data_IF_876568762468
#
_entry.id   IF_876568762468
#
_cell.length_a   1.000
_cell.length_b   1.000
_cell.length_c   1.000
_cell.angle_alpha   90.00
_cell.angle_beta   90.00
_cell.angle_gamma   90.00
#
_symmetry.space_group_name_H-M   'P 1'
#
loop_
_entity.id
_entity.type
_entity.pdbx_description
1 polymer ?
#
# COMPACT_ATOMS: atom_id res chain seq x y z
N UNK A 1 1.06 4.22 -2.68
CA UNK A 1 -0.35 4.94 -3.88
C UNK A 1 0.35 5.39 -5.02
N UNK A 2 0.00 4.95 -6.15
CA UNK A 2 0.58 5.50 -7.75
C UNK A 2 -0.35 5.98 -8.37
N UNK A 3 0.17 7.20 -9.30
CA UNK A 3 -1.41 8.13 -10.09
C UNK A 3 0.09 7.56 -11.38
N UNK A 4 -0.87 6.85 -12.50
CA UNK A 4 -0.07 7.06 -13.60
C UNK A 4 -0.70 8.28 -15.01
N UNK A 5 0.34 8.90 -15.65
CA UNK A 5 0.03 9.00 -16.35
C UNK A 5 -0.70 8.10 -17.99
N UNK A 6 -1.40 7.61 -18.53
CA UNK A 6 -1.00 6.50 -19.26
C UNK A 6 -0.64 7.22 -20.67
N UNK A 7 -0.80 8.42 -21.41
CA UNK A 7 -0.04 8.95 -22.44
C UNK A 7 1.16 8.82 -22.56
N UNK A 8 2.00 9.12 -21.22
CA UNK A 8 3.29 9.49 -21.16
C UNK A 8 3.91 7.97 -20.59
N UNK A 9 3.19 7.01 -19.83
CA UNK A 9 3.38 5.51 -19.86
C UNK A 9 3.51 4.94 -21.78
N UNK A 10 2.53 5.73 -22.35
CA UNK A 10 2.26 5.04 -24.36
C UNK A 10 3.59 5.34 -24.39
N UNK A 11 4.11 6.81 -24.47
CA UNK A 11 5.00 7.35 -24.91
C UNK A 11 6.17 6.88 -24.73
N UNK A 12 6.82 6.64 -23.63
CA UNK A 12 7.85 6.47 -23.13
C UNK A 12 7.79 4.45 -23.13
N UNK A 13 7.18 4.07 -23.64
CA UNK A 13 6.70 2.71 -24.14
C UNK A 13 7.21 1.97 -22.69
N UNK A 14 6.63 2.22 -21.62
CA UNK A 14 7.00 1.60 -20.16
C UNK A 14 6.40 0.35 -19.86
N UNK A 15 5.52 -0.35 -20.71
CA UNK A 15 4.89 -1.76 -20.53
C UNK A 15 5.91 -2.69 -20.77
N UNK A 16 6.85 -2.54 -22.55
CA UNK A 16 7.92 -2.96 -22.87
C UNK A 16 9.08 -2.72 -21.91
N UNK A 17 9.35 -1.74 -21.31
CA UNK A 17 10.47 -1.75 -20.67
C UNK A 17 10.42 -2.57 -19.06
N UNK A 18 9.14 -2.86 -18.80
CA UNK A 18 8.35 -3.67 -17.71
C UNK A 18 8.65 -5.19 -18.17
N UNK A 19 8.31 -5.70 -19.26
CA UNK A 19 8.34 -7.14 -19.47
C UNK A 19 9.90 -7.04 -19.64
N UNK A 20 10.66 -6.40 -20.11
CA UNK A 20 12.80 -6.31 -20.53
C UNK A 20 12.80 -6.39 -19.12
N UNK A 21 12.88 -6.32 -17.84
CA UNK A 21 13.67 -6.30 -16.73
C UNK A 21 12.75 -7.91 -15.88
N UNK A 22 11.37 -8.06 -16.29
CA UNK A 22 10.69 -9.36 -16.25
C UNK A 22 11.43 -10.47 -16.65
N UNK A 23 12.06 -10.30 -18.01
CA UNK A 23 12.58 -11.41 -18.54
C UNK A 23 14.44 -11.48 -18.35
N UNK A 24 14.79 -10.49 -17.55
CA UNK A 24 16.19 -10.28 -17.42
C UNK A 24 16.17 -11.31 -15.33
N UNK A 25 15.05 -11.28 -15.10
CA UNK A 25 14.98 -11.61 -13.44
C UNK A 25 13.93 -13.45 -14.49
N UNK A 26 14.18 -13.82 -15.29
CA UNK A 26 13.47 -15.06 -15.07
C UNK A 26 14.29 -16.20 -14.43
N UNK A 27 15.17 -15.86 -14.23
CA UNK A 27 15.93 -17.04 -13.06
C UNK A 27 15.59 -16.94 -11.59
N UNK A 28 15.68 -15.84 -11.57
CA UNK A 28 14.86 -14.92 -9.64
C UNK A 28 16.46 -14.38 -9.39
N UNK A 29 17.76 -14.05 -10.55
CA UNK A 29 18.82 -13.52 -9.72
C UNK A 29 18.66 -12.44 -9.26
N UNK A 30 18.20 -11.46 -9.90
CA UNK A 30 17.81 -9.88 -9.89
C UNK A 30 17.53 -9.45 -8.32
N UNK A 31 15.99 -9.96 -8.49
CA UNK A 31 15.39 -10.02 -6.94
C UNK A 31 15.02 -11.59 -6.86
N UNK A 32 14.20 -11.83 -5.63
CA UNK A 32 13.41 -13.05 -5.23
C UNK A 32 12.09 -12.91 -5.78
N UNK A 33 11.60 -11.47 -4.92
CA UNK A 33 9.70 -11.80 -5.05
C UNK A 33 9.56 -10.39 -4.70
N UNK A 34 7.84 -10.11 -5.41
CA UNK A 34 7.36 -9.20 -5.59
C UNK A 34 7.30 -7.90 -6.33
N UNK A 35 6.85 -7.17 -6.43
CA UNK A 35 6.42 -6.63 -8.04
C UNK A 35 7.39 -5.05 -7.83
N UNK A 36 7.91 -4.44 -6.50
CA UNK A 36 8.40 -3.60 -6.76
C UNK A 36 9.62 -3.30 -7.15
N UNK A 37 10.64 -4.41 -6.86
CA UNK A 37 12.12 -4.15 -7.24
C UNK A 37 11.59 -3.81 -8.97
N UNK A 38 10.66 -4.80 -9.51
CA UNK A 38 10.54 -4.38 -11.30
C UNK A 38 9.82 -3.16 -11.79
N UNK A 39 9.14 -2.21 -10.59
CA UNK A 39 8.55 -1.49 -11.03
C UNK A 39 9.56 -0.15 -10.79
N UNK A 40 10.59 -0.47 -9.60
CA UNK A 40 11.99 0.74 -9.45
C UNK A 40 12.37 0.60 -10.76
N UNK A 41 13.01 -0.51 -11.59
CA UNK A 41 13.64 -0.27 -12.64
C UNK A 41 12.91 0.32 -13.67
N UNK A 42 11.51 0.05 -14.10
CA UNK A 42 10.56 0.06 -14.82
C UNK A 42 10.60 1.61 -14.76
N UNK A 43 10.44 2.34 -13.99
CA UNK A 43 10.20 3.79 -14.12
C UNK A 43 11.20 4.83 -13.45
N UNK A 44 12.97 3.53 -13.54
CA UNK A 44 13.53 4.41 -12.82
C UNK A 44 13.74 6.05 -14.08
N UNK A 45 13.65 6.99 -13.24
CA UNK A 45 13.98 8.65 -13.55
C UNK A 45 13.00 8.93 -14.30
N UNK A 46 11.55 8.11 -14.15
CA UNK A 46 10.08 8.41 -14.72
C UNK A 46 9.53 8.90 -13.41
N UNK A 47 9.38 8.99 -12.38
CA UNK A 47 8.57 8.99 -11.48
C UNK A 47 8.83 10.46 -10.75
N UNK A 48 7.46 11.09 -10.48
CA UNK A 48 7.75 12.42 -9.80
C UNK A 48 7.03 12.07 -8.06
N UNK A 49 7.67 12.61 -7.17
CA UNK A 49 7.42 12.83 -5.47
C UNK A 49 5.99 12.94 -5.63
N UNK A 50 5.26 12.08 -4.50
CA UNK A 50 3.82 12.83 -4.12
C UNK A 50 4.52 13.51 -2.64
N UNK A 51 3.63 14.61 -2.42
CA UNK A 51 3.40 15.04 -0.69
C UNK A 51 3.08 13.32 -0.32
N UNK A 52 3.72 13.45 1.09
CA UNK A 52 3.28 12.01 2.28
C UNK A 52 1.94 12.36 3.11
N UNK A 53 1.20 12.96 2.39
CA UNK A 53 -0.23 13.54 2.95
C UNK A 53 -1.01 12.54 2.00
N UNK A 54 -0.76 12.86 0.62
CA UNK A 54 -1.06 12.23 -0.32
C UNK A 54 -1.61 10.00 0.32
N UNK A 55 -0.89 9.55 0.83
CA UNK A 55 -0.43 8.25 1.44
C UNK A 55 0.39 8.01 2.74
N UNK A 56 -0.55 8.02 3.54
CA UNK A 56 0.51 7.68 5.04
C UNK A 56 0.00 6.31 5.32
N UNK A 57 1.44 5.42 5.14
CA UNK A 57 1.50 4.33 5.40
C UNK A 57 2.19 4.54 6.40
N UNK A 58 2.28 3.03 7.01
CA UNK A 58 2.71 2.14 8.41
C UNK A 58 2.14 1.64 9.57
N UNK A 59 0.18 1.99 9.30
CA UNK A 59 -0.51 1.81 10.13
C UNK A 59 -0.82 0.49 11.05
N UNK A 60 -0.38 -0.42 10.39
CA UNK A 60 -0.01 -1.94 10.73
C UNK A 60 1.48 -2.49 11.70
N UNK A 61 2.38 -1.32 11.57
CA UNK A 61 3.21 -2.01 12.41
C UNK A 61 4.20 -0.65 12.64
N UNK A 62 3.89 0.64 12.55
CA UNK A 62 4.72 2.11 13.05
C UNK A 62 3.68 2.66 14.03
N UNK A 63 4.07 2.52 15.46
CA UNK A 63 3.58 3.17 16.36
C UNK A 63 3.51 4.57 17.04
N UNK A 64 4.55 5.57 16.13
CA UNK A 64 4.78 6.66 16.19
C UNK A 64 4.52 7.72 15.44
N UNK A 65 3.55 7.24 14.17
CA UNK A 65 2.69 8.18 13.51
C UNK A 65 1.95 9.41 13.97
N UNK A 66 2.62 10.15 13.75
CA UNK A 66 2.14 11.69 13.80
C UNK A 66 0.45 11.59 13.75
N UNK A 67 -0.23 12.24 14.76
CA UNK A 67 -2.08 11.70 14.55
C UNK A 67 -2.45 13.75 13.51
N UNK A 68 -1.48 14.54 13.39
CA UNK A 68 -1.64 15.34 12.43
C UNK A 68 -1.31 14.88 11.09
N UNK A 69 -0.12 14.33 10.98
CA UNK A 69 -0.21 13.60 9.28
C UNK A 69 -1.13 12.74 8.83
N UNK A 70 -1.62 11.60 10.42
CA UNK A 70 -2.72 10.77 9.66
C UNK A 70 -4.44 11.71 9.79
N UNK A 71 -4.44 12.49 10.41
CA UNK A 71 -5.77 13.32 9.67
C UNK A 71 -6.02 13.80 8.73
N UNK A 72 -4.46 14.78 8.37
CA UNK A 72 -4.16 15.52 7.26
C UNK A 72 -3.96 14.43 5.78
N UNK A 73 -4.22 12.91 6.17
CA UNK A 73 -3.76 12.45 5.00
C UNK A 73 -4.96 11.73 4.02
N UNK A 74 -4.54 11.94 2.63
CA UNK A 74 -5.76 12.08 1.72
C UNK A 74 -6.12 10.09 1.76
N UNK A 75 -5.38 9.23 1.96
CA UNK A 75 -5.59 7.77 2.00
C UNK A 75 -4.17 7.65 2.68
N UNK A 76 -5.12 6.35 4.14
CA UNK A 76 -4.07 5.70 5.66
C UNK A 76 -3.75 4.48 5.11
N UNK A 77 -2.87 3.74 4.80
CA UNK A 77 -2.58 2.40 4.97
C UNK A 77 -2.12 1.59 5.74
N UNK A 78 -3.41 0.52 6.10
CA UNK A 78 -2.56 -0.54 7.02
C UNK A 78 -1.81 -1.72 7.24
N UNK A 79 -0.56 -1.77 6.60
CA UNK A 79 0.33 -2.20 5.85
C UNK A 79 1.08 -2.59 7.38
N UNK A 80 1.39 -3.92 7.31
CA UNK A 80 1.78 -4.36 8.49
C UNK A 80 1.07 -5.78 8.72
N UNK A 81 1.43 -6.12 9.87
CA UNK A 81 1.19 -7.72 10.40
C UNK A 81 0.04 -7.00 11.58
N UNK A 82 0.19 -5.79 12.32
CA UNK A 82 -0.81 -5.03 13.22
C UNK A 82 -2.37 -4.55 12.72
N UNK A 83 -2.64 -4.95 11.91
CA UNK A 83 -3.66 -4.33 10.83
C UNK A 83 -4.93 -4.08 11.97
N UNK A 84 -5.92 -3.11 11.79
CA UNK A 84 -6.86 -3.39 13.10
C UNK A 84 -7.86 -4.02 13.17
N UNK A 85 -8.30 -5.04 12.28
CA UNK A 85 -9.03 -5.89 12.54
C UNK A 85 -8.58 -7.09 13.00
N UNK A 86 -7.18 -6.83 13.41
CA UNK A 86 -6.35 -8.46 14.11
C UNK A 86 -6.52 -8.50 15.72
N UNK A 87 -6.30 -9.01 16.04
CA UNK A 87 -6.71 -9.35 17.78
C UNK A 87 -5.17 -8.05 18.35
N UNK A 88 -3.79 -8.73 17.48
CA UNK A 88 -2.75 -7.96 17.72
C UNK A 88 -2.76 -6.66 17.24
N UNK A 89 -3.98 -5.80 16.76
CA UNK A 89 -3.73 -4.66 16.52
C UNK A 89 -3.21 -3.78 17.28
N UNK A 90 -2.58 -2.63 16.49
CA UNK A 90 -2.51 -1.34 17.27
C UNK A 90 -3.54 -0.40 17.55
N UNK A 91 -3.90 -0.54 18.86
CA UNK A 91 -4.83 -0.25 19.49
C UNK A 91 -5.31 1.49 19.22
N UNK A 92 -4.23 2.42 19.18
CA UNK A 92 -4.54 3.41 18.21
C UNK A 92 -5.08 3.69 17.39
N UNK A 93 -4.91 2.84 16.05
CA UNK A 93 -5.42 2.92 15.17
C UNK A 93 -6.51 2.21 14.32
N UNK A 94 -6.81 1.26 15.74
CA UNK A 94 -8.30 0.64 15.63
C UNK A 94 -9.46 1.51 15.18
N UNK A 95 -10.19 3.07 15.72
CA UNK A 95 -10.89 3.70 15.63
C UNK A 95 -11.06 4.03 13.95
N UNK A 96 -9.45 4.32 13.49
CA UNK A 96 -9.77 4.82 12.10
C UNK A 96 -10.28 3.82 11.12
N UNK A 97 -10.57 2.51 11.16
CA UNK A 97 -11.21 1.41 10.29
C UNK A 97 -12.47 1.25 10.78
N UNK A 98 -12.90 1.30 12.51
CA UNK A 98 -13.80 0.37 13.09
C UNK A 98 -15.39 1.44 12.70
N UNK A 99 -14.83 2.82 12.83
CA UNK A 99 -15.69 3.88 11.85
C UNK A 99 -16.48 3.21 10.51
N UNK A 100 -16.09 2.43 10.05
CA UNK A 100 -16.65 2.54 8.75
C UNK A 100 -17.38 0.46 8.46
N UNK A 101 -17.26 -0.07 9.75
CA UNK A 101 -17.71 -1.64 10.15
C UNK A 101 -18.75 -1.50 10.42
N UNK A 102 -19.97 -1.88 9.82
CA UNK A 102 -21.12 -2.54 9.97
C UNK A 102 -21.56 -3.41 10.76
N UNK A 103 -20.91 -3.23 12.05
CA UNK A 103 -21.26 -4.13 13.14
C UNK A 103 -22.62 -5.12 12.97
N UNK A 104 -23.40 -4.55 12.63
CA UNK A 104 -24.88 -4.84 12.22
C UNK A 104 -24.65 -6.12 11.14
N UNK A 105 -24.17 -6.48 10.27
CA UNK A 105 -23.76 -7.29 9.37
C UNK A 105 -23.48 -8.88 10.06
N UNK A 106 -24.86 -9.80 9.60
CA UNK A 106 -24.63 -11.30 10.26
C UNK A 106 -23.23 -11.78 10.31
N UNK A 107 -22.03 -11.91 8.92
CA UNK A 107 -20.90 -12.75 9.02
C UNK A 107 -19.67 -11.92 10.52
N UNK A 108 -20.45 -10.49 10.94
CA UNK A 108 -19.79 -10.03 11.54
C UNK A 108 -19.70 -10.28 13.74
N UNK A 109 -21.04 -10.28 13.03
CA UNK A 109 -21.54 -10.61 14.77
C UNK A 109 -21.54 -12.14 15.11
N UNK A 110 -21.00 -13.73 14.05
CA UNK A 110 -21.20 -14.24 14.64
C UNK A 110 -18.95 -14.33 14.79
N UNK A 111 -18.75 -13.20 13.97
CA UNK A 111 -17.15 -13.39 14.61
C UNK A 111 -16.98 -13.10 16.23
N UNK A 112 -17.86 -12.06 16.68
CA UNK A 112 -17.78 -11.38 18.20
C UNK A 112 -18.49 -12.71 18.92
N UNK A 113 -19.17 -13.73 18.51
CA UNK A 113 -19.82 -14.57 19.44
C UNK A 113 -18.75 -16.11 19.75
N UNK A 114 -17.80 -16.04 18.84
CA UNK A 114 -16.88 -17.47 18.44
C UNK A 114 -15.64 -17.26 19.42
#
# INVERSE_FOLDING_TARGET
>A
MNVFDLVAWRKSNVTAHYHYWQEQNADSTLWKLGTLPAGLLTFYGLTEPLDRRWHVLGLGYDLNIDNRLIESAAVIHFNGNMKPWLKLAIGRYKPLWQRYVNHSHPYLQDCVTS
#
